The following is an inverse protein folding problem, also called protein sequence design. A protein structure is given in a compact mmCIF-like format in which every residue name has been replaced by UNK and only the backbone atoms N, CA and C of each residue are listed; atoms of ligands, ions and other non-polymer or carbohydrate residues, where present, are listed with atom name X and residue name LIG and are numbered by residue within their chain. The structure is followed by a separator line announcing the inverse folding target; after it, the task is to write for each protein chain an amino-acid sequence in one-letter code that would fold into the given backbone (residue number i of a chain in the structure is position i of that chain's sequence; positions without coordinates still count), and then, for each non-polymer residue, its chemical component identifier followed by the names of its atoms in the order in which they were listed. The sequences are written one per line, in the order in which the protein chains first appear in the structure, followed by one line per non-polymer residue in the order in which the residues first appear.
data_IF_277080152603
#
_entry.id   IF_277080152603
#
_cell.length_a   1.000
_cell.length_b   1.000
_cell.length_c   1.000
_cell.angle_alpha   90.00
_cell.angle_beta   90.00
_cell.angle_gamma   90.00
#
_symmetry.space_group_name_H-M   'P 1'
#
loop_
_entity.id
_entity.type
_entity.pdbx_description
1 polymer ?
#
# COMPACT_ATOMS: atom_id res chain seq x y z
N UNK A 1 12.33 -3.27 -38.58
CA UNK A 1 13.00 -1.78 -37.21
C UNK A 1 11.70 -1.79 -36.96
N UNK A 2 10.94 -2.59 -36.88
CA UNK A 2 8.81 -2.24 -35.94
C UNK A 2 9.11 -2.62 -34.55
N UNK A 3 10.01 -3.78 -34.17
CA UNK A 3 9.24 -4.13 -32.70
C UNK A 3 10.32 -3.63 -31.64
N UNK A 4 11.54 -2.39 -31.87
CA UNK A 4 12.20 -1.79 -30.75
C UNK A 4 11.32 -0.36 -30.56
N UNK A 5 10.42 0.09 -31.21
CA UNK A 5 9.53 0.92 -31.11
C UNK A 5 7.93 0.36 -30.54
N UNK A 6 7.54 -0.68 -30.78
CA UNK A 6 6.70 -1.40 -30.20
C UNK A 6 6.93 -1.56 -28.63
N UNK A 7 8.01 -2.42 -28.31
CA UNK A 7 8.79 -2.65 -26.55
C UNK A 7 8.47 -1.36 -26.06
N UNK A 8 9.02 0.22 -26.54
CA UNK A 8 9.39 1.03 -25.92
C UNK A 8 8.04 1.57 -25.96
N UNK A 9 7.17 1.73 -26.39
CA UNK A 9 5.69 2.23 -26.60
C UNK A 9 5.01 1.54 -25.22
N UNK A 10 4.83 -0.08 -25.26
CA UNK A 10 4.73 -0.62 -24.31
C UNK A 10 4.99 -0.76 -22.91
N UNK A 11 5.89 -0.08 -22.99
CA UNK A 11 6.96 0.48 -21.22
C UNK A 11 6.31 2.02 -21.43
N UNK A 12 6.45 2.51 -21.86
CA UNK A 12 5.69 4.21 -21.84
C UNK A 12 4.39 3.49 -21.47
N UNK A 13 3.08 2.77 -22.02
CA UNK A 13 2.13 2.69 -21.59
C UNK A 13 1.99 2.17 -19.94
N UNK A 14 2.78 1.34 -19.50
CA UNK A 14 2.84 0.86 -18.40
C UNK A 14 3.26 1.71 -17.27
N UNK A 15 4.33 2.25 -17.79
CA UNK A 15 4.66 3.36 -16.79
C UNK A 15 3.90 4.55 -16.73
N UNK A 16 2.81 5.12 -17.70
CA UNK A 16 2.00 5.75 -17.94
C UNK A 16 0.67 5.59 -17.43
N UNK A 17 0.48 4.51 -16.87
CA UNK A 17 -0.71 3.90 -16.17
C UNK A 17 -0.75 3.57 -14.47
N UNK A 18 1.07 3.39 -14.57
CA UNK A 18 1.13 3.05 -12.93
C UNK A 18 1.08 4.61 -12.20
N UNK A 19 1.38 5.62 -13.38
CA UNK A 19 1.45 7.07 -12.87
C UNK A 19 0.04 7.58 -12.40
N UNK A 20 -0.86 7.42 -13.47
CA UNK A 20 -2.47 7.98 -13.44
C UNK A 20 -2.98 7.33 -12.44
N UNK A 21 -2.65 5.90 -12.03
CA UNK A 21 -3.37 5.50 -11.16
C UNK A 21 -3.15 5.18 -9.91
N UNK A 22 -1.78 5.62 -9.42
CA UNK A 22 -1.28 6.10 -8.65
C UNK A 22 -1.85 7.61 -7.94
N UNK A 23 -1.80 8.30 -8.91
CA UNK A 23 -2.45 10.41 -9.19
C UNK A 23 -4.19 9.57 -8.94
N UNK A 24 -4.67 8.64 -8.99
CA UNK A 24 -5.91 8.83 -8.82
C UNK A 24 -6.58 8.29 -7.52
N UNK A 25 -5.23 6.92 -6.80
CA UNK A 25 -5.42 6.81 -5.52
C UNK A 25 -5.48 8.16 -4.36
N UNK A 26 -4.24 8.54 -4.95
CA UNK A 26 -4.03 10.24 -3.88
C UNK A 26 -4.99 10.95 -4.16
N UNK A 27 -5.70 10.96 -5.18
CA UNK A 27 -6.71 12.07 -5.55
C UNK A 27 -7.85 11.62 -4.41
N UNK A 28 -8.31 10.15 -4.45
CA UNK A 28 -9.50 9.78 -3.92
C UNK A 28 -8.94 9.94 -2.18
N UNK A 29 -7.96 10.03 -1.87
CA UNK A 29 -7.89 10.28 -0.14
C UNK A 29 -7.99 11.38 0.81
N UNK A 30 -8.99 11.70 1.51
CA UNK A 30 -9.13 12.41 2.64
C UNK A 30 -7.90 12.02 3.38
N UNK A 31 -7.10 13.00 4.32
CA UNK A 31 -6.53 13.08 5.10
C UNK A 31 -7.06 13.39 6.46
N UNK A 32 -6.86 13.01 7.77
CA UNK A 32 -7.22 13.98 8.68
C UNK A 32 -6.14 14.36 10.24
N UNK A 33 -6.07 14.64 11.17
CA UNK A 33 -4.94 14.74 12.51
C UNK A 33 -4.94 12.92 12.85
N UNK A 34 -3.93 13.10 12.73
CA UNK A 34 -3.48 11.31 13.56
C UNK A 34 -3.79 11.93 14.96
N UNK A 35 -4.26 10.69 15.92
CA UNK A 35 -4.80 10.75 16.88
C UNK A 35 -4.01 9.41 17.72
N UNK A 36 -3.60 9.45 18.92
CA UNK A 36 -2.84 8.47 19.77
C UNK A 36 -3.39 8.17 20.84
N UNK A 37 -4.14 7.18 21.54
CA UNK A 37 -4.73 6.94 22.94
C UNK A 37 -3.51 5.90 23.02
N UNK A 38 -3.24 5.99 24.50
CA UNK A 38 -2.69 4.90 25.03
C UNK A 38 -3.46 3.75 25.50
N UNK A 39 -3.38 2.43 25.45
CA UNK A 39 -3.91 1.53 25.90
C UNK A 39 -3.92 0.57 26.64
N UNK A 40 -4.32 -0.14 27.62
CA UNK A 40 -4.04 -1.32 28.56
C UNK A 40 -3.99 -2.37 27.53
N UNK A 41 -3.52 -3.78 27.93
CA UNK A 41 -3.14 -4.88 27.41
C UNK A 41 -4.96 -5.64 27.10
N UNK A 42 -5.60 -5.10 28.10
CA UNK A 42 -6.78 -5.79 28.03
C UNK A 42 -7.82 -5.54 26.86
N UNK A 43 -7.43 -4.53 26.60
CA UNK A 43 -8.38 -3.47 25.46
C UNK A 43 -7.94 -3.79 24.47
N UNK A 44 -6.32 -4.31 24.35
CA UNK A 44 -5.78 -4.50 22.38
C UNK A 44 -6.72 -6.22 22.11
N UNK A 45 -7.04 -6.70 20.66
CA UNK A 45 -7.26 -7.46 20.42
C UNK A 45 -5.88 -8.46 20.34
N UNK A 46 -6.38 -10.32 20.30
CA UNK A 46 -5.64 -10.68 20.88
C UNK A 46 -4.26 -11.20 19.33
N UNK A 47 -4.89 -11.24 18.50
CA UNK A 47 -4.06 -11.67 16.92
C UNK A 47 -3.24 -10.09 17.25
N UNK A 48 -3.78 -8.58 17.45
CA UNK A 48 -2.21 -7.59 17.52
C UNK A 48 -1.48 -8.14 18.73
N UNK A 49 -1.98 -8.59 19.73
CA UNK A 49 -0.86 -8.90 20.96
C UNK A 49 -0.16 -10.17 20.84
N UNK A 50 -0.48 -10.60 19.95
CA UNK A 50 0.30 -12.19 19.25
C UNK A 50 1.24 -11.51 18.26
N UNK A 51 0.49 -10.69 17.40
CA UNK A 51 1.60 -10.17 16.19
C UNK A 51 2.90 -9.05 17.00
N UNK A 52 2.82 -8.65 18.03
CA UNK A 52 3.33 -7.36 18.73
C UNK A 52 4.22 -7.76 19.37
N UNK A 53 4.62 -9.35 19.66
CA UNK A 53 5.50 -10.14 20.68
C UNK A 53 6.71 -9.70 19.83
N UNK A 54 6.65 -10.16 18.70
CA UNK A 54 8.08 -9.73 17.82
C UNK A 54 8.87 -8.50 18.08
N UNK A 55 8.06 -7.18 17.36
CA UNK A 55 8.47 -6.08 17.47
C UNK A 55 9.31 -5.59 18.84
N UNK A 56 8.56 -6.07 20.34
CA UNK A 56 8.59 -6.18 21.25
C UNK A 56 9.86 -6.83 21.81
N UNK A 57 9.97 -8.20 21.23
CA UNK A 57 11.44 -8.75 21.58
C UNK A 57 12.34 -8.64 21.10
N UNK A 58 12.38 -8.08 19.71
CA UNK A 58 13.09 -7.12 18.83
C UNK A 58 14.08 -6.19 19.52
N UNK A 59 13.09 -5.32 20.14
CA UNK A 59 13.39 -3.45 20.61
C UNK A 59 13.91 -4.18 21.76
N UNK A 60 13.72 -4.90 22.86
CA UNK A 60 13.91 -5.61 24.10
C UNK A 60 15.50 -5.90 24.00
N UNK A 61 15.72 -6.26 23.28
CA UNK A 61 17.41 -6.85 22.83
C UNK A 61 18.19 -5.34 22.57
N UNK A 62 17.73 -4.22 22.49
CA UNK A 62 17.85 -3.00 22.13
C UNK A 62 17.96 -2.28 23.53
N UNK A 63 17.61 -2.38 24.58
CA UNK A 63 17.02 -1.99 25.82
C UNK A 63 15.96 -1.11 25.73
N UNK A 64 15.23 -1.44 24.76
CA UNK A 64 13.97 -0.84 24.97
C UNK A 64 12.71 -1.55 26.35
N UNK A 65 12.10 -0.16 26.66
CA UNK A 65 10.99 -1.36 27.64
C UNK A 65 9.98 -1.10 27.21
N UNK A 66 9.11 -2.18 27.43
CA UNK A 66 7.37 -1.56 26.63
C UNK A 66 6.85 -0.94 27.70
N UNK A 67 6.30 0.67 26.88
CA UNK A 67 5.44 1.17 27.88
C UNK A 67 3.87 1.41 28.02
N UNK A 68 3.53 0.38 26.80
CA UNK A 68 1.77 0.67 26.42
C UNK A 68 1.69 0.21 25.48
N UNK A 69 0.22 -0.12 24.55
CA UNK A 69 0.01 -0.24 23.43
C UNK A 69 -0.62 1.06 22.96
N UNK A 70 -0.36 1.73 21.60
CA UNK A 70 -1.61 2.41 20.66
C UNK A 70 -2.83 2.18 20.40
N UNK A 71 -3.57 3.08 20.43
CA UNK A 71 -4.96 3.06 19.36
C UNK A 71 -4.60 4.09 18.66
N UNK A 72 -4.21 4.05 17.39
CA UNK A 72 -3.84 4.78 16.70
C UNK A 72 -5.19 5.58 15.62
N UNK A 73 -5.49 6.59 15.60
CA UNK A 73 -6.46 6.87 14.29
C UNK A 73 -5.89 7.87 13.22
N UNK A 74 -5.95 6.61 11.90
CA UNK A 74 -4.62 7.07 11.35
C UNK A 74 -5.01 8.38 10.19
N UNK A 75 -4.16 8.70 9.81
CA UNK A 75 -4.07 10.05 9.27
C UNK A 75 -4.92 9.97 7.61
N UNK A 76 -5.23 8.53 7.06
CA UNK A 76 -6.28 8.47 6.01
C UNK A 76 -7.41 8.24 6.65
N UNK A 77 -8.68 9.21 6.25
CA UNK A 77 -9.86 8.78 6.90
C UNK A 77 -11.09 7.45 6.92
N UNK A 78 -10.31 6.98 5.69
CA UNK A 78 -11.55 5.81 4.77
C UNK A 78 -10.38 4.47 5.37
N UNK A 79 -10.14 4.06 6.32
CA UNK A 79 -9.25 3.40 7.67
C UNK A 79 -9.76 3.33 8.65
N UNK A 80 -10.08 2.19 9.31
CA UNK A 80 -10.07 1.65 10.83
C UNK A 80 -9.07 2.02 11.36
N UNK A 81 -9.56 2.73 12.61
CA UNK A 81 -8.00 2.64 13.59
C UNK A 81 -6.94 1.62 13.57
N UNK A 82 -6.03 1.94 13.50
CA UNK A 82 -4.97 0.87 13.69
C UNK A 82 -4.29 1.19 15.13
N UNK A 83 -3.62 -0.43 15.20
CA UNK A 83 -3.08 -0.55 16.74
C UNK A 83 -1.16 -0.19 16.42
N UNK A 84 -0.77 -0.14 18.04
CA UNK A 84 1.27 -0.17 17.84
C UNK A 84 0.96 -0.35 19.45
N UNK A 85 2.77 -0.29 19.34
CA UNK A 85 3.34 -0.27 20.76
C UNK A 85 3.73 0.71 20.79
N UNK A 86 3.88 1.15 22.05
CA UNK A 86 5.46 2.23 22.42
C UNK A 86 6.45 1.67 23.11
N UNK A 87 7.45 2.40 23.22
CA UNK A 87 8.54 1.30 24.26
C UNK A 87 9.62 2.93 24.41
N UNK A 88 10.34 2.54 25.48
CA UNK A 88 11.33 3.89 25.45
C UNK A 88 12.82 2.92 26.29
N UNK A 89 13.72 3.70 25.75
CA UNK A 89 15.15 3.52 25.95
C UNK A 89 15.16 4.57 26.58
N UNK A 90 15.71 4.41 28.38
CA UNK A 90 16.43 5.11 29.22
C UNK A 90 17.55 5.65 29.27
N UNK A 91 18.12 5.24 27.97
CA UNK A 91 19.87 6.35 28.44
C UNK A 91 19.28 6.93 27.47
N UNK A 92 19.19 7.30 26.16
CA UNK A 92 18.83 8.19 25.34
C UNK A 92 17.84 8.96 25.26
N UNK A 93 16.84 8.49 25.76
CA UNK A 93 15.41 9.34 26.05
C UNK A 93 14.51 9.03 24.90
N UNK A 94 14.86 8.02 23.92
CA UNK A 94 14.00 7.80 23.05
C UNK A 94 13.04 6.96 23.20
N UNK A 95 12.28 7.32 22.35
CA UNK A 95 10.79 6.76 22.32
C UNK A 95 10.71 5.45 20.69
N UNK A 96 10.30 4.39 21.08
CA UNK A 96 10.18 3.89 19.55
C UNK A 96 8.49 3.70 19.46
N UNK A 97 8.22 3.42 18.45
CA UNK A 97 6.73 3.07 17.82
C UNK A 97 6.68 2.08 17.05
N UNK A 98 6.51 0.90 17.58
CA UNK A 98 6.28 -0.10 16.09
C UNK A 98 4.49 0.00 15.93
N UNK A 99 4.32 0.08 14.84
CA UNK A 99 2.93 0.05 13.97
C UNK A 99 2.81 -1.25 12.91
N UNK A 100 1.46 -1.38 12.36
CA UNK A 100 1.37 -2.20 11.35
C UNK A 100 1.89 -1.70 10.14
N UNK A 101 2.95 -2.58 9.20
CA UNK A 101 2.95 -1.52 7.79
C UNK A 101 1.64 -2.23 7.20
N UNK A 102 1.81 -1.99 5.92
CA UNK A 102 0.12 -1.84 5.27
C UNK A 102 1.22 -1.99 3.54
N UNK A 103 1.15 -2.67 2.51
CA UNK A 103 0.83 -3.92 2.95
C UNK A 103 1.74 -4.74 4.12
N UNK A 104 1.16 -5.56 4.68
CA UNK A 104 2.10 -6.51 5.65
C UNK A 104 2.80 -7.75 4.53
N UNK A 105 4.06 -7.85 4.88
CA UNK A 105 4.59 -9.02 4.20
C UNK A 105 5.52 -9.68 5.56
N UNK A 106 5.34 -11.39 5.04
CA UNK A 106 5.83 -11.41 6.57
C UNK A 106 7.47 -11.36 6.82
N UNK A 107 8.21 -10.94 6.36
CA UNK A 107 9.51 -10.71 6.17
C UNK A 107 9.43 -9.14 6.48
N UNK A 108 8.70 -8.16 6.13
CA UNK A 108 8.64 -6.65 6.88
C UNK A 108 7.21 -5.96 6.95
N UNK A 109 6.92 -6.53 8.45
CA UNK A 109 5.47 -6.37 8.98
C UNK A 109 5.66 -5.70 9.84
N UNK A 110 6.61 -4.41 10.00
CA UNK A 110 6.20 -3.48 10.93
C UNK A 110 6.72 -2.38 10.75
N UNK A 111 6.32 -1.24 10.67
CA UNK A 111 6.40 0.20 10.86
C UNK A 111 7.25 0.34 11.69
N UNK A 112 8.88 0.72 12.23
CA UNK A 112 9.39 0.96 13.24
C UNK A 112 9.92 2.63 13.61
N UNK A 113 9.58 3.22 14.05
CA UNK A 113 9.74 4.72 13.96
C UNK A 113 10.99 5.02 15.62
N UNK A 114 11.92 5.69 15.17
CA UNK A 114 12.33 6.09 16.76
C UNK A 114 12.14 7.67 16.28
N UNK A 115 11.87 8.15 17.90
CA UNK A 115 11.67 9.70 18.59
C UNK A 115 12.24 10.49 19.82
N UNK A 116 12.92 11.17 19.72
CA UNK A 116 14.07 11.54 20.78
C UNK A 116 13.54 12.96 20.66
N UNK A 117 12.82 13.99 21.45
CA UNK A 117 12.92 15.35 21.62
C UNK A 117 13.98 15.65 22.42
N UNK A 118 14.27 17.13 21.79
CA UNK A 118 15.66 17.81 22.29
C UNK A 118 14.65 19.23 23.34
N UNK A 119 15.76 19.54 24.15
CA UNK A 119 14.96 21.01 25.02
C UNK A 119 14.76 21.85 23.97
N UNK A 120 15.30 22.51 22.68
CA UNK A 120 14.80 23.26 21.60
C UNK A 120 13.73 23.25 21.02
N UNK A 121 12.57 21.71 21.50
CA UNK A 121 11.71 21.35 20.68
C UNK A 121 11.75 20.87 19.35
N UNK A 122 12.76 20.44 18.81
CA UNK A 122 13.01 19.82 17.78
C UNK A 122 13.01 18.40 18.10
N UNK A 123 12.24 17.88 17.23
CA UNK A 123 12.39 16.03 16.77
C UNK A 123 13.17 15.45 15.97
N UNK A 124 14.11 14.57 16.77
CA UNK A 124 14.42 13.52 15.67
C UNK A 124 13.82 12.69 15.37
N UNK A 125 12.98 12.64 14.46
CA UNK A 125 12.66 11.24 13.77
C UNK A 125 13.48 10.21 12.66
N UNK A 126 13.50 9.02 13.06
CA UNK A 126 14.17 8.25 12.41
C UNK A 126 13.14 6.60 12.21
N UNK A 127 12.70 7.00 10.60
CA UNK A 127 11.86 5.79 9.69
C UNK A 127 12.55 4.96 9.20
N UNK A 128 11.98 3.89 8.43
CA UNK A 128 13.01 2.88 7.87
C UNK A 128 11.31 2.75 5.97
N UNK A 129 11.96 3.05 5.37
CA UNK A 129 11.76 3.00 3.82
C UNK A 129 10.22 3.80 3.78
N UNK A 130 9.74 4.94 3.89
CA UNK A 130 8.59 5.84 4.16
C UNK A 130 8.69 7.34 4.00
N UNK A 131 9.84 8.06 3.63
CA UNK A 131 9.76 9.19 3.52
C UNK A 131 9.31 9.45 2.26
N UNK A 132 8.98 8.62 1.32
CA UNK A 132 8.18 8.76 0.07
C UNK A 132 6.92 8.99 0.26
N UNK A 133 6.60 9.03 1.41
CA UNK A 133 4.91 9.47 1.54
C UNK A 133 5.08 10.75 2.30
N UNK A 134 6.17 11.41 2.65
CA UNK A 134 5.95 12.61 3.53
C UNK A 134 5.85 14.03 2.43
N UNK A 135 5.31 14.49 2.72
CA UNK A 135 4.93 15.89 1.43
C UNK A 135 5.75 16.92 2.33
N UNK A 136 6.59 17.70 1.29
CA UNK A 136 7.49 18.64 2.36
C UNK A 136 7.97 18.37 3.23
N UNK A 137 8.52 19.17 4.13
CA UNK A 137 9.33 19.83 5.23
C UNK A 137 8.65 19.30 6.47
N UNK A 138 8.60 18.46 7.23
CA UNK A 138 8.11 18.21 8.17
C UNK A 138 8.75 19.37 9.83
N UNK A 139 8.16 20.23 10.18
CA UNK A 139 8.06 21.40 11.20
C UNK A 139 8.87 20.76 12.47
N UNK A 140 10.29 21.81 12.47
CA UNK A 140 10.90 21.32 14.18
C UNK A 140 11.42 20.26 14.06
N UNK A 141 11.54 19.08 12.64
CA UNK A 141 11.36 17.54 12.54
C UNK A 141 12.61 17.38 11.99
N UNK A 142 14.20 16.76 12.89
CA UNK A 142 14.96 16.25 11.85
C UNK A 142 14.56 15.02 11.28
N UNK A 143 14.17 15.04 9.90
CA UNK A 143 14.02 13.17 9.58
C UNK A 143 15.29 12.46 9.08
N UNK A 144 14.91 11.47 9.11
CA UNK A 144 16.17 10.72 8.54
C UNK A 144 15.16 9.42 8.17
N UNK A 145 15.76 9.14 6.84
CA UNK A 145 14.92 7.01 6.25
C UNK A 145 16.24 7.00 6.14
N UNK A 146 16.62 5.39 6.58
CA UNK A 146 17.65 4.67 6.44
C UNK A 146 18.04 3.84 5.66
N UNK A 147 16.89 3.23 5.10
CA UNK A 147 16.48 1.99 4.20
C UNK A 147 16.86 0.18 5.02
N UNK A 148 17.00 0.22 6.31
CA UNK A 148 17.95 -0.58 7.06
C UNK A 148 17.53 -1.76 7.06
N UNK A 149 18.07 -2.79 6.49
CA UNK A 149 17.76 -4.79 6.28
C UNK A 149 17.27 -5.52 8.13
N UNK A 150 17.88 -4.72 9.08
CA UNK A 150 17.30 -4.58 10.48
C UNK A 150 16.91 -4.16 11.14
N UNK A 151 16.10 -4.00 12.32
CA UNK A 151 16.06 -2.94 13.38
C UNK A 151 17.23 -2.18 14.06
N UNK A 152 18.06 -3.07 14.22
CA UNK A 152 19.30 -2.69 15.14
C UNK A 152 20.00 -2.17 14.13
N UNK A 153 20.04 -1.92 12.66
CA UNK A 153 20.97 -1.00 11.91
C UNK A 153 20.26 0.36 11.74
N UNK A 154 19.13 0.12 11.57
CA UNK A 154 18.11 1.74 12.06
C UNK A 154 18.28 2.61 13.57
N UNK A 155 18.18 1.66 14.60
CA UNK A 155 18.73 1.91 15.85
C UNK A 155 19.98 3.07 15.77
N UNK A 156 20.72 2.15 15.70
CA UNK A 156 22.26 2.89 14.89
C UNK A 156 22.24 4.05 14.51
N UNK A 157 21.90 4.02 13.35
CA UNK A 157 21.55 5.63 12.38
C UNK A 157 21.00 6.26 13.71
N UNK A 158 19.97 6.05 13.82
CA UNK A 158 19.30 7.10 15.23
C UNK A 158 20.19 7.35 16.10
N UNK A 159 21.10 6.36 16.89
CA UNK A 159 21.94 6.94 18.16
C UNK A 159 23.33 8.10 17.57
N UNK A 160 23.76 7.57 16.07
CA UNK A 160 24.77 8.18 15.19
C UNK A 160 24.08 9.73 15.22
N UNK A 161 22.93 9.83 14.72
CA UNK A 161 22.49 11.12 14.88
C UNK A 161 22.35 12.25 16.04
N UNK A 162 21.94 10.75 16.57
CA UNK A 162 21.72 11.60 18.74
C UNK A 162 22.72 12.29 19.04
N UNK A 163 23.67 10.90 18.63
CA UNK A 163 25.15 11.26 19.36
C UNK A 163 26.28 12.98 18.77
N UNK A 164 25.90 13.25 17.18
CA UNK A 164 25.96 14.22 16.73
C UNK A 164 25.22 15.72 17.68
N UNK A 165 24.26 15.39 17.67
CA UNK A 165 23.26 16.73 18.22
C UNK A 165 23.02 16.88 19.55
N UNK A 166 23.50 15.61 20.49
CA UNK A 166 22.95 15.75 21.98
C UNK A 166 24.01 16.79 22.60
N UNK A 167 25.22 16.86 22.31
CA UNK A 167 26.22 17.88 22.98
C UNK A 167 25.78 19.15 22.79
N UNK A 168 25.09 19.70 21.71
CA UNK A 168 25.05 21.21 21.84
C UNK A 168 23.28 21.35 21.93
N UNK A 169 22.82 20.29 22.24
CA UNK A 169 21.38 20.01 22.49
C UNK A 169 21.24 18.62 22.83
N UNK A 170 20.73 18.82 24.60
CA UNK A 170 20.57 17.37 24.76
C UNK A 170 19.38 16.69 24.55
N UNK A 171 18.71 15.75 24.98
CA UNK A 171 17.50 15.10 24.99
C UNK A 171 16.47 15.56 26.44
N UNK A 172 15.36 15.61 25.70
CA UNK A 172 14.00 15.87 26.93
C UNK A 172 13.61 14.63 27.36
N UNK A 173 13.28 14.99 28.64
CA UNK A 173 12.94 13.59 29.32
C UNK A 173 11.40 13.81 29.10
N UNK A 174 10.57 12.99 28.37
CA UNK A 174 8.89 13.26 28.59
C UNK A 174 8.28 11.51 29.02
N UNK A 175 7.27 12.27 30.47
CA UNK A 175 6.24 11.15 30.44
C UNK A 175 5.52 10.84 29.29
N UNK A 176 4.88 9.48 28.56
CA UNK A 176 4.69 9.14 27.61
C UNK A 176 3.57 9.58 27.22
N UNK A 177 2.67 10.02 28.13
CA UNK A 177 1.18 11.14 27.47
C UNK A 177 1.70 11.94 27.21
N UNK A 178 2.65 13.07 27.82
CA UNK A 178 3.15 14.00 27.49
C UNK A 178 3.54 14.25 25.95
N UNK A 179 5.01 13.16 26.12
CA UNK A 179 5.35 12.34 24.59
C UNK A 179 4.23 12.81 23.66
N UNK A 180 3.01 12.04 23.71
CA UNK A 180 2.58 11.72 22.60
C UNK A 180 1.67 12.95 22.50
N UNK A 181 1.34 14.00 23.48
CA UNK A 181 0.40 15.04 23.10
C UNK A 181 1.30 15.97 22.65
N UNK A 182 2.71 15.96 22.72
CA UNK A 182 3.58 16.96 22.10
C UNK A 182 3.87 16.34 20.82
N UNK A 183 3.87 15.32 20.52
CA UNK A 183 4.17 14.62 19.21
C UNK A 183 2.81 15.16 18.44
N UNK A 184 1.80 14.35 18.73
CA UNK A 184 0.34 14.78 18.01
C UNK A 184 0.32 16.40 17.74
N UNK A 185 0.54 17.25 18.20
CA UNK A 185 0.76 18.74 18.30
C UNK A 185 1.52 18.86 17.36
N UNK A 186 2.71 17.93 17.46
CA UNK A 186 4.08 18.41 16.06
C UNK A 186 3.49 17.99 14.62
N UNK A 187 2.65 16.65 14.57
CA UNK A 187 1.58 16.32 13.37
C UNK A 187 0.89 17.34 12.89
N UNK A 188 -0.29 17.49 14.13
CA UNK A 188 -0.86 19.02 13.70
C UNK A 188 -0.39 20.38 13.24
N UNK A 189 0.67 20.86 13.48
CA UNK A 189 1.38 21.82 13.01
C UNK A 189 1.98 21.36 11.67
N UNK A 190 2.27 20.04 11.19
CA UNK A 190 2.93 19.52 9.60
C UNK A 190 1.88 19.69 9.20
N UNK A 191 0.33 19.42 9.46
CA UNK A 191 -0.86 19.07 8.32
C UNK A 191 -1.41 20.95 8.28
N UNK A 192 -1.27 21.57 9.66
CA UNK A 192 -1.71 23.30 9.49
C UNK A 192 -0.41 23.55 8.15
N UNK A 193 0.61 23.97 8.72
CA UNK A 193 1.97 23.98 7.68
C UNK A 193 1.16 23.98 6.03
N UNK A 194 0.81 22.22 5.56
CA UNK A 194 0.47 21.82 4.63
C UNK A 194 -0.72 22.72 3.95
N UNK A 195 -1.55 23.41 4.83
CA UNK A 195 -2.86 24.02 4.80
C UNK A 195 -2.44 25.45 4.09
N UNK A 196 -1.77 26.15 5.11
CA UNK A 196 -0.79 27.42 4.70
C UNK A 196 0.00 27.37 3.50
N UNK A 197 0.52 26.59 3.08
CA UNK A 197 1.17 26.40 1.96
C UNK A 197 0.39 25.85 0.73
N UNK A 198 -0.88 25.78 0.77
CA UNK A 198 -1.81 25.69 -0.16
C UNK A 198 -2.10 23.89 -0.80
N UNK A 199 -0.81 23.51 -0.03
CA UNK A 199 -0.41 21.89 -0.45
C UNK A 199 -1.81 20.82 -0.33
N UNK A 200 -2.30 20.75 0.79
CA UNK A 200 -3.46 20.10 1.16
C UNK A 200 -5.11 21.39 1.01
N UNK A 201 -6.07 21.13 1.19
CA UNK A 201 -7.21 21.83 1.32
C UNK A 201 -8.47 21.36 2.18
N UNK A 202 -9.14 22.07 3.18
CA UNK A 202 -10.08 21.40 4.01
C UNK A 202 -11.48 21.24 3.16
N UNK A 203 -12.09 19.91 3.18
CA UNK A 203 -12.98 19.30 3.06
C UNK A 203 -14.21 20.16 3.62
N UNK A 204 -16.05 19.61 3.25
CA UNK A 204 -17.04 19.60 4.23
C UNK A 204 -17.13 19.60 5.98
N UNK A 205 -15.80 18.26 5.70
CA UNK A 205 -15.82 17.51 7.08
C UNK A 205 -15.23 18.58 8.00
N UNK A 206 -15.65 18.98 9.27
CA UNK A 206 -14.01 19.05 9.98
C UNK A 206 -12.85 18.40 10.25
N UNK A 207 -12.37 19.07 10.37
CA UNK A 207 -10.45 18.39 10.70
C UNK A 207 -10.58 17.31 9.52
N UNK A 208 -11.06 17.40 8.15
CA UNK A 208 -10.77 16.37 7.32
C UNK A 208 -9.97 17.21 5.96
N UNK A 209 -9.40 16.66 5.33
CA UNK A 209 -8.55 17.38 4.17
C UNK A 209 -8.21 16.85 2.74
N UNK A 210 -8.05 17.36 1.89
CA UNK A 210 -7.51 16.69 0.52
C UNK A 210 -6.20 17.44 -0.08
N UNK A 211 -5.26 16.46 -0.94
CA UNK A 211 -4.49 17.07 -1.83
C UNK A 211 -4.73 17.79 -2.74
N UNK A 212 -4.24 19.11 -3.27
CA UNK A 212 -4.46 19.68 -4.28
C UNK A 212 -3.75 18.79 -5.13
N UNK A 213 -4.11 19.37 -6.92
CA UNK A 213 -3.47 18.53 -8.14
C UNK A 213 -1.66 18.48 -7.96
N UNK A 214 -1.31 19.88 -7.92
CA UNK A 214 0.60 19.65 -7.90
C UNK A 214 1.09 19.05 -6.46
N UNK A 215 0.72 18.45 -4.86
CA UNK A 215 1.01 18.10 -4.73
C UNK A 215 0.62 16.22 -4.28
N UNK A 216 -0.51 16.53 -5.27
CA UNK A 216 -0.79 14.41 -6.17
C UNK A 216 0.19 14.38 -6.80
N UNK A 217 0.46 14.95 -7.83
CA UNK A 217 2.23 15.26 -8.75
C UNK A 217 3.56 15.10 -7.82
N UNK A 218 3.65 15.64 -7.07
CA UNK A 218 4.79 15.91 -6.33
C UNK A 218 4.87 14.32 -5.37
N UNK A 219 3.83 14.05 -4.55
CA UNK A 219 3.43 12.57 -4.36
C UNK A 219 3.66 11.38 -5.18
N UNK A 220 3.10 11.65 -6.15
CA UNK A 220 3.34 10.19 -6.80
C UNK A 220 4.79 10.30 -7.95
N UNK A 221 5.58 11.47 -8.12
CA UNK A 221 6.81 10.82 -8.53
C UNK A 221 7.48 10.84 -7.42
N UNK A 222 7.29 10.93 -5.93
CA UNK A 222 8.44 10.70 -4.56
C UNK A 222 7.72 9.02 -4.98
N UNK A 223 6.86 8.58 -4.45
CA UNK A 223 5.82 7.22 -4.31
C UNK A 223 6.87 5.84 -4.97
N UNK A 224 6.55 6.62 -6.64
CA UNK A 224 6.57 5.45 -7.19
C UNK A 224 8.38 5.34 -7.23
N UNK A 225 9.43 5.70 -7.37
CA UNK A 225 10.64 5.38 -6.68
C UNK A 225 11.10 4.44 -5.56
N UNK A 226 9.96 5.38 -4.31
CA UNK A 226 10.14 5.09 -3.03
C UNK A 226 9.87 3.42 -2.64
N UNK A 227 8.73 3.34 -3.46
CA UNK A 227 8.37 1.94 -3.03
C UNK A 227 9.24 0.81 -4.27
N UNK A 228 9.65 1.39 -5.20
CA UNK A 228 11.08 0.72 -6.23
C UNK A 228 11.83 0.30 -4.84
N UNK A 229 12.44 1.17 -3.95
CA UNK A 229 13.36 1.42 -2.80
C UNK A 229 12.76 0.06 -1.90
N UNK A 230 11.84 0.32 -1.51
CA UNK A 230 11.14 -0.55 -0.37
C UNK A 230 11.43 -1.81 -1.07
N UNK A 231 11.02 -2.13 -1.72
CA UNK A 231 10.68 -3.72 -2.93
C UNK A 231 12.07 -4.09 -2.56
N UNK A 232 13.29 -3.58 -3.35
CA UNK A 232 14.61 -3.92 -2.97
C UNK A 232 14.99 -4.53 -1.49
N UNK A 233 14.27 -3.32 -0.49
CA UNK A 233 15.03 -4.18 0.65
C UNK A 233 14.22 -5.47 0.77
N UNK A 234 12.62 -5.20 0.63
CA UNK A 234 12.06 -6.65 1.05
C UNK A 234 12.01 -7.61 0.41
N UNK A 235 12.94 -7.77 -0.87
CA UNK A 235 13.78 -8.60 -1.53
C UNK A 235 14.93 -8.97 -0.58
N UNK A 236 16.22 -8.32 -0.29
CA UNK A 236 17.01 -8.61 0.85
C UNK A 236 16.60 -9.07 1.78
N UNK A 237 15.31 -8.90 2.56
CA UNK A 237 15.19 -9.22 3.82
C UNK A 237 14.31 -10.59 3.65
N UNK A 238 13.78 -10.71 2.45
CA UNK A 238 13.60 -12.12 2.37
C UNK A 238 14.34 -12.82 2.04
N UNK A 239 15.39 -13.14 1.21
CA UNK A 239 17.03 -13.44 1.25
C UNK A 239 17.28 -13.87 2.41
N UNK A 240 17.46 -12.77 3.30
CA UNK A 240 18.23 -13.47 4.37
C UNK A 240 17.25 -14.48 5.52
N UNK A 241 16.03 -14.05 5.22
CA UNK A 241 14.75 -14.98 6.02
C UNK A 241 15.04 -16.48 5.51
N UNK A 242 15.66 -16.40 3.82
CA UNK A 242 15.82 -18.09 3.73
C UNK A 242 17.08 -18.80 5.01
N UNK A 243 18.16 -17.71 5.71
CA UNK A 243 19.13 -18.51 6.34
C UNK A 243 19.00 -18.00 8.21
N UNK A 244 17.79 -17.36 8.25
CA UNK A 244 17.32 -16.43 9.47
C UNK A 244 15.89 -16.15 9.76
N UNK A 245 15.27 -17.63 10.02
CA UNK A 245 13.57 -17.29 10.06
C UNK A 245 12.96 -17.05 11.15
N UNK A 246 14.04 -15.74 12.05
CA UNK A 246 13.72 -14.80 12.62
C UNK A 246 12.80 -13.76 12.59
N UNK A 247 13.17 -13.51 11.44
CA UNK A 247 12.79 -12.65 10.43
C UNK A 247 11.37 -12.38 9.95
N UNK A 248 10.90 -13.92 9.48
CA UNK A 248 9.74 -14.09 9.49
C UNK A 248 8.62 -14.00 10.91
N UNK A 249 7.55 -13.41 9.95
CA UNK A 249 6.38 -13.35 10.99
C UNK A 249 5.10 -13.71 10.62
N UNK A 250 4.74 -14.74 11.61
CA UNK A 250 3.63 -15.21 11.24
C UNK A 250 2.12 -14.39 11.33
N UNK A 251 1.73 -14.23 10.21
CA UNK A 251 0.22 -13.24 9.84
C UNK A 251 -1.08 -13.81 10.32
N UNK A 252 -1.68 -13.43 11.47
CA UNK A 252 -2.87 -13.80 11.62
C UNK A 252 -3.63 -13.70 10.50
N UNK A 253 -4.58 -14.51 10.72
CA UNK A 253 -6.06 -14.95 9.42
C UNK A 253 -6.26 -13.23 9.38
N UNK A 254 -6.98 -12.88 10.59
CA UNK A 254 -7.16 -11.47 11.15
C UNK A 254 -7.19 -10.44 10.25
N UNK A 255 -5.76 -10.45 10.13
CA UNK A 255 -5.05 -9.42 9.38
C UNK A 255 -4.89 -9.69 8.11
N UNK A 256 -4.90 -10.38 7.65
CA UNK A 256 -5.35 -11.32 6.16
C UNK A 256 -6.56 -10.66 5.39
N UNK A 257 -7.58 -10.98 6.33
CA UNK A 257 -8.89 -10.29 6.28
C UNK A 257 -8.94 -8.32 6.15
N UNK A 258 -8.25 -7.99 7.00
CA UNK A 258 -8.27 -7.12 7.03
C UNK A 258 -7.69 -5.78 6.28
N UNK A 259 -6.41 -6.74 5.98
CA UNK A 259 -5.51 -5.95 4.35
C UNK A 259 -6.43 -6.15 3.32
N UNK A 260 -6.81 -7.54 2.93
CA UNK A 260 -7.72 -7.57 1.83
C UNK A 260 -8.83 -6.36 1.57
N UNK A 261 -9.59 -6.31 3.15
CA UNK A 261 -10.87 -5.32 2.97
C UNK A 261 -9.74 -4.24 3.08
N UNK A 262 -9.04 -3.74 3.12
CA UNK A 262 -8.38 -2.04 2.95
C UNK A 262 -8.08 -1.74 1.33
N UNK A 263 -7.39 -2.85 0.88
CA UNK A 263 -7.08 -3.07 -0.59
C UNK A 263 -8.73 -2.68 -1.32
N UNK A 264 -9.62 -3.71 -1.13
CA UNK A 264 -10.97 -3.53 -1.73
C UNK A 264 -11.23 -1.70 -1.34
N UNK A 265 -11.22 -1.40 -0.05
CA UNK A 265 -11.61 0.12 0.05
C UNK A 265 -10.86 1.59 -0.97
N UNK A 266 -10.12 0.97 -0.92
CA UNK A 266 -9.16 2.01 -1.69
C UNK A 266 -9.19 1.63 -3.09
N UNK A 267 -8.97 0.51 -3.93
CA UNK A 267 -9.42 0.34 -5.14
C UNK A 267 -11.09 0.40 -5.94
N UNK A 268 -11.61 0.76 -4.84
CA UNK A 268 -13.59 0.64 -4.77
C UNK A 268 -13.97 1.84 -5.44
N UNK A 269 -14.05 1.76 -7.05
CA UNK A 269 -14.27 3.40 -8.05
C UNK A 269 -13.00 4.07 -8.23
N UNK A 270 -12.13 3.70 -8.17
CA UNK A 270 -10.82 4.67 -8.92
C UNK A 270 -10.92 4.85 -9.96
N UNK A 271 -11.59 3.82 -11.30
CA UNK A 271 -12.18 4.19 -12.59
C UNK A 271 -13.35 3.71 -12.74
N UNK A 272 -13.81 5.36 -13.03
CA UNK A 272 -15.29 5.65 -12.86
C UNK A 272 -15.74 4.54 -14.00
N UNK A 273 -17.08 4.46 -13.83
CA UNK A 273 -17.55 3.41 -14.82
C UNK A 273 -17.31 3.66 -16.30
N UNK A 274 -18.00 5.09 -16.59
CA UNK A 274 -17.28 5.97 -18.03
C UNK A 274 -15.48 5.42 -18.32
N UNK A 275 -14.98 5.39 -17.45
CA UNK A 275 -13.75 5.45 -17.94
C UNK A 275 -13.24 3.72 -18.04
N UNK A 276 -13.84 3.00 -16.89
CA UNK A 276 -14.07 1.72 -17.16
C UNK A 276 -14.12 1.11 -18.86
N UNK A 277 -15.78 1.72 -19.30
CA UNK A 277 -15.91 1.38 -20.61
C UNK A 277 -14.89 1.98 -21.75
N UNK A 278 -14.03 3.59 -21.64
CA UNK A 278 -13.65 4.09 -22.31
C UNK A 278 -12.01 3.09 -22.70
N UNK A 279 -11.22 2.57 -21.64
CA UNK A 279 -10.40 1.44 -21.19
C UNK A 279 -10.62 0.05 -22.13
N UNK A 280 -12.24 -0.64 -21.71
CA UNK A 280 -12.14 -1.54 -22.51
C UNK A 280 -12.66 -1.51 -23.99
N UNK A 281 -13.03 -0.23 -24.51
CA UNK A 281 -13.30 0.08 -26.13
C UNK A 281 -11.87 0.37 -26.47
N UNK A 282 -10.66 1.30 -25.90
CA UNK A 282 -9.76 1.23 -26.62
C UNK A 282 -9.14 0.03 -26.54
N UNK A 283 -8.56 -0.51 -25.29
CA UNK A 283 -8.58 -1.80 -25.71
C UNK A 283 -8.76 -2.67 -27.14
N UNK A 284 -10.01 -2.76 -26.75
CA UNK A 284 -10.56 -3.55 -28.11
C UNK A 284 -10.37 -2.83 -29.36
N UNK A 285 -10.33 -1.63 -29.64
CA UNK A 285 -9.87 -0.71 -30.78
C UNK A 285 -8.25 -1.15 -31.00
N UNK A 286 -7.36 -1.12 -30.27
CA UNK A 286 -5.88 -1.12 -30.24
C UNK A 286 -5.84 -2.81 -31.12
N UNK A 287 -6.66 -3.77 -30.00
CA UNK A 287 -6.79 -5.40 -30.44
C UNK A 287 -7.20 -5.45 -32.22
N UNK A 288 -8.50 -5.00 -32.26
CA UNK A 288 -8.77 -4.86 -33.77
C UNK A 288 -7.86 -4.64 -34.73
N UNK A 289 -7.23 -2.80 -34.91
CA UNK A 289 -6.17 -2.41 -35.43
C UNK A 289 -4.95 -3.74 -35.24
N UNK A 290 -4.74 -4.49 -34.33
CA UNK A 290 -3.53 -4.94 -34.59
C UNK A 290 -3.67 -6.52 -35.72
N UNK A 291 -5.15 -6.98 -35.46
CA UNK A 291 -5.46 -8.11 -36.48
C UNK A 291 -6.00 -7.89 -38.13
N UNK A 292 -6.25 -6.53 -38.02
CA UNK A 292 -7.15 -6.18 -39.41
C UNK A 292 -6.07 -6.53 -40.78
N UNK A 293 -4.63 -6.66 -40.69
CA UNK A 293 -3.66 -6.54 -41.83
C UNK A 293 -3.59 -7.89 -41.79
N UNK A 294 -3.82 -9.02 -41.25
CA UNK A 294 -3.56 -10.19 -41.20
C UNK A 294 -4.58 -11.11 -41.37
N UNK A 295 -6.01 -10.93 -41.04
CA UNK A 295 -6.88 -11.67 -41.09
C UNK A 295 -7.85 -11.32 -41.88
N UNK A 296 -9.14 -11.83 -42.61
CA UNK A 296 -10.24 -11.18 -43.05
C UNK A 296 -11.38 -10.71 -41.87
N UNK A 297 -12.21 -10.05 -42.59
CA UNK A 297 -13.22 -9.12 -41.55
C UNK A 297 -14.25 -10.51 -40.93
N UNK A 298 -14.84 -11.69 -41.52
CA UNK A 298 -15.18 -12.86 -41.11
C UNK A 298 -14.47 -13.34 -40.20
N UNK A 299 -13.34 -13.57 -40.16
CA UNK A 299 -12.61 -14.60 -39.12
C UNK A 299 -12.22 -13.64 -37.88
N UNK A 300 -11.84 -12.00 -38.32
CA UNK A 300 -12.13 -11.08 -36.94
C UNK A 300 -13.18 -11.05 -36.11
N UNK A 301 -14.33 -11.15 -37.15
CA UNK A 301 -15.56 -11.30 -36.13
C UNK A 301 -16.18 -12.52 -35.64
N UNK A 302 -15.62 -13.57 -35.97
CA UNK A 302 -15.19 -15.14 -35.29
C UNK A 302 -14.86 -14.94 -33.99
N UNK A 303 -13.55 -14.50 -34.02
CA UNK A 303 -12.34 -14.50 -33.38
C UNK A 303 -12.71 -13.82 -32.06
N UNK A 304 -13.56 -11.83 -32.30
CA UNK A 304 -13.73 -11.54 -31.40
C UNK A 304 -15.17 -12.02 -31.17
N UNK A 305 -15.73 -12.68 -31.17
CA UNK A 305 -17.17 -13.50 -31.01
C UNK A 305 -16.56 -14.31 -29.95
N UNK A 306 -16.01 -15.18 -30.30
CA UNK A 306 -14.65 -16.52 -29.70
C UNK A 306 -14.49 -15.41 -28.08
N UNK A 307 -13.54 -14.86 -28.66
CA UNK A 307 -12.87 -14.32 -26.77
C UNK A 307 -14.10 -13.44 -26.50
N UNK A 308 -15.01 -12.86 -26.71
CA UNK A 308 -16.03 -11.94 -25.67
C UNK A 308 -16.95 -13.52 -25.03
N UNK A 309 -17.17 -14.47 -26.16
CA UNK A 309 -17.71 -15.43 -24.81
C UNK A 309 -17.40 -16.12 -23.97
N UNK A 310 -15.63 -16.57 -24.58
CA UNK A 310 -14.55 -17.37 -23.45
C UNK A 310 -14.43 -16.34 -22.55
N UNK A 311 -14.38 -15.14 -22.22
CA UNK A 311 -13.90 -13.74 -21.01
C UNK A 311 -15.28 -13.82 -20.88
N UNK A 312 -16.40 -13.20 -21.21
CA UNK A 312 -17.68 -13.41 -20.80
C UNK A 312 -18.03 -14.22 -20.18
N UNK A 313 -18.01 -15.89 -20.55
CA UNK A 313 -17.87 -16.96 -19.42
C UNK A 313 -17.42 -16.51 -17.86
N UNK A 314 -16.10 -15.94 -18.04
CA UNK A 314 -15.31 -16.25 -16.75
C UNK A 314 -16.00 -14.68 -16.15
N UNK A 315 -16.03 -13.83 -16.80
CA UNK A 315 -16.44 -12.26 -15.96
C UNK A 315 -18.39 -12.92 -15.41
N UNK A 316 -18.94 -13.58 -16.10
CA UNK A 316 -20.23 -14.02 -15.53
C UNK A 316 -19.92 -14.72 -14.27
N UNK A 317 -19.54 -15.76 -14.46
CA UNK A 317 -19.26 -17.06 -13.22
C UNK A 317 -18.69 -16.03 -12.34
N UNK A 318 -17.66 -14.79 -12.57
CA UNK A 318 -17.05 -14.54 -11.05
C UNK A 318 -18.26 -13.50 -10.60
N UNK A 319 -19.20 -12.68 -11.43
CA UNK A 319 -20.07 -12.09 -10.87
C UNK A 319 -21.15 -13.46 -10.51
N UNK A 320 -21.99 -14.37 -10.33
CA UNK A 320 -22.50 -15.41 -9.48
C UNK A 320 -21.36 -15.76 -8.61
N UNK A 321 -20.44 -15.94 -8.37
CA UNK A 321 -19.30 -16.39 -7.41
C UNK A 321 -19.13 -15.20 -6.53
N UNK A 322 -19.78 -13.83 -6.99
CA UNK A 322 -19.38 -12.78 -5.72
C UNK A 322 -18.09 -12.19 -6.14
N UNK A 323 -17.32 -12.19 -6.48
CA UNK A 323 -16.25 -11.26 -7.25
C UNK A 323 -16.85 -10.28 -7.59
N UNK A 324 -16.08 -9.21 -6.74
CA UNK A 324 -16.13 -7.38 -6.95
C UNK A 324 -14.67 -6.88 -7.65
N UNK A 325 -15.49 -6.09 -8.68
CA UNK A 325 -14.74 -4.94 -9.25
C UNK A 325 -14.20 -6.00 -10.59
N UNK A 326 -14.81 -6.87 -11.29
CA UNK A 326 -14.68 -7.71 -12.62
C UNK A 326 -14.71 -6.71 -13.46
N UNK A 327 -13.50 -6.91 -14.39
CA UNK A 327 -13.65 -6.07 -15.75
C UNK A 327 -12.85 -6.87 -17.16
N UNK A 328 -13.06 -6.51 -18.17
CA UNK A 328 -12.69 -7.37 -19.30
C UNK A 328 -11.72 -5.73 -19.86
N UNK A 329 -10.37 -6.76 -20.81
CA UNK A 329 -9.42 -5.36 -20.94
C UNK A 329 -8.91 -6.61 -22.67
N UNK A 330 -8.78 -6.01 -23.65
CA UNK A 330 -7.91 -6.65 -24.63
C UNK A 330 -6.55 -6.74 -24.43
N UNK A 331 -5.84 -7.44 -24.81
CA UNK A 331 -4.64 -7.61 -25.17
C UNK A 331 -4.37 -7.41 -26.55
N UNK A 332 -3.30 -6.60 -26.92
CA UNK A 332 -3.59 -6.74 -28.66
C UNK A 332 -2.04 -7.59 -28.81
N UNK A 333 -2.29 -8.36 -29.67
CA UNK A 333 -1.91 -9.75 -30.13
C UNK A 333 -1.75 -11.08 -29.20
N UNK A 334 -2.51 -11.16 -27.65
CA UNK A 334 -2.53 -12.05 -26.92
C UNK A 334 -4.21 -12.66 -26.84
N UNK A 335 -4.89 -11.67 -27.14
CA UNK A 335 -6.37 -11.71 -26.43
C UNK A 335 -6.76 -10.94 -25.51
N UNK A 336 -7.94 -11.23 -24.78
CA UNK A 336 -8.77 -10.61 -24.09
C UNK A 336 -8.30 -11.09 -22.33
N UNK A 337 -8.62 -10.57 -21.58
CA UNK A 337 -8.47 -11.08 -20.20
C UNK A 337 -9.69 -10.49 -19.42
N UNK A 338 -10.17 -11.34 -18.80
CA UNK A 338 -11.13 -11.17 -17.49
C UNK A 338 -10.14 -10.92 -16.46
N UNK A 339 -10.36 -9.78 -15.69
CA UNK A 339 -9.40 -9.11 -14.18
C UNK A 339 -10.48 -9.21 -13.35
N UNK A 340 -10.07 -9.59 -12.23
CA UNK A 340 -10.44 -9.46 -11.03
C UNK A 340 -9.60 -9.25 -9.98
N UNK A 341 -9.56 -8.51 -8.56
CA UNK A 341 -8.82 -8.44 -7.25
C UNK A 341 -9.22 -9.83 -7.16
N UNK A 342 -7.71 -10.75 -6.81
CA UNK A 342 -8.58 -11.89 -6.35
C UNK A 342 -9.38 -12.67 -5.40
N UNK A 343 -9.80 -13.67 -5.44
CA UNK A 343 -10.68 -13.68 -4.49
C UNK A 343 -10.62 -14.87 -3.34
N UNK A 344 -9.29 -14.58 -1.93
CA UNK A 344 -8.60 -15.42 -1.79
C UNK A 344 -9.54 -16.91 -0.58
N UNK A 345 -10.93 -15.89 -0.34
CA UNK A 345 -12.18 -17.16 -0.13
C UNK A 345 -12.98 -17.92 -0.84
N UNK A 346 -12.26 -17.87 -2.35
CA UNK A 346 -12.57 -18.56 -3.27
C UNK A 346 -12.26 -20.00 -2.91
N UNK A 347 -13.54 -20.89 -2.37
CA UNK A 347 -13.75 -22.48 -2.63
C UNK A 347 -12.74 -23.21 -3.96
N UNK A 348 -12.61 -24.01 -3.65
CA UNK A 348 -11.73 -24.55 -4.71
C UNK A 348 -12.92 -25.08 -5.97
N UNK A 349 -13.95 -25.14 -5.66
CA UNK A 349 -15.48 -25.49 -6.46
C UNK A 349 -15.47 -24.00 -7.34
N UNK A 350 -15.61 -22.92 -6.25
CA UNK A 350 -16.14 -21.84 -7.14
C UNK A 350 -14.30 -21.26 -8.24
N UNK A 351 -13.67 -21.66 -7.91
CA UNK A 351 -12.34 -21.30 -9.00
C UNK A 351 -12.89 -22.47 -9.92
N UNK A 352 -12.93 -23.45 -9.73
CA UNK A 352 -12.86 -24.35 -10.95
C UNK A 352 -14.12 -24.07 -12.02
N UNK A 353 -15.25 -23.35 -11.43
CA UNK A 353 -16.75 -22.63 -12.10
C UNK A 353 -16.16 -21.71 -12.99
N UNK A 354 -15.05 -20.88 -12.07
CA UNK A 354 -15.00 -19.60 -13.02
C UNK A 354 -13.79 -19.77 -13.88
N UNK A 355 -12.91 -21.01 -13.93
CA UNK A 355 -11.86 -21.83 -14.88
C UNK A 355 -12.39 -22.31 -16.00
N UNK A 356 -13.90 -23.14 -15.78
CA UNK A 356 -14.64 -23.93 -16.99
C UNK A 356 -15.72 -22.94 -17.96
N UNK A 357 -16.33 -21.50 -16.82
CA UNK A 357 -17.37 -20.80 -17.73
C UNK A 357 -16.31 -20.00 -18.93
N UNK A 358 -15.33 -20.10 -19.34
CA UNK A 358 -14.80 -19.15 -20.35
C UNK A 358 -14.85 -20.72 -21.55
N UNK A 359 -13.96 -21.32 -21.12
CA UNK A 359 -14.00 -22.38 -22.22
C UNK A 359 -15.00 -23.59 -22.48
N UNK A 360 -16.29 -23.58 -21.47
CA UNK A 360 -17.52 -24.52 -21.68
C UNK A 360 -18.31 -23.88 -22.94
N UNK A 361 -19.11 -22.75 -22.94
CA UNK A 361 -19.72 -22.80 -24.28
C UNK A 361 -19.02 -22.85 -25.04
N UNK A 362 -17.60 -22.54 -25.79
CA UNK A 362 -17.04 -23.09 -26.76
C UNK A 362 -16.99 -24.70 -27.48
N UNK A 363 -16.76 -25.35 -26.09
CA UNK A 363 -16.93 -26.52 -26.12
C UNK A 363 -18.28 -27.09 -26.53
N UNK A 364 -19.19 -26.98 -25.98
CA UNK A 364 -20.71 -26.93 -25.79
C UNK A 364 -20.78 -26.94 -27.77
N UNK A 365 -20.44 -25.57 -28.08
CA UNK A 365 -20.76 -25.12 -29.32
C UNK A 365 -20.08 -25.67 -30.96
N UNK A 366 -18.65 -26.02 -30.20
CA UNK A 366 -17.87 -27.17 -30.89
C UNK A 366 -18.27 -28.63 -31.08
N UNK A 367 -18.96 -28.87 -30.27
CA UNK A 367 -19.33 -30.21 -30.10
C UNK A 367 -20.89 -30.54 -31.17
N UNK A 368 -21.66 -29.60 -30.76
CA UNK A 368 -22.64 -28.97 -31.41
C UNK A 368 -22.58 -29.19 -32.58
N UNK A 369 -21.23 -28.32 -33.71
CA UNK A 369 -21.01 -28.84 -34.66
C UNK A 369 -21.05 -30.18 -35.08
N UNK A 370 -20.57 -31.16 -34.40
CA UNK A 370 -20.52 -32.54 -34.91
C UNK A 370 -21.14 -33.22 -34.16
N UNK A 371 -22.67 -32.72 -34.88
CA UNK A 371 -23.70 -34.00 -35.16
C UNK A 371 -23.91 -34.13 -36.96
N UNK A 372 -23.71 -35.58 -37.43
CA UNK A 372 -23.94 -35.52 -38.94
C UNK A 372 -24.97 -35.26 -39.54
#
# INVERSE_FOLDING_TARGET
MTYPLAIITLYLIILSFQYITTCLLIRKLKVQYIQYELQKSGCVPNHYKKLFKTPIRELKSLDFIPVSYLKVREFVCSLPPGWGVLLYHRETKTYAIAGIRRPFEPVYSFDIEFYTFFKDERLLNTMNSKIHGVLGQVPNTIVQDVYADRISGQWQAHRDKLSEIAPTNPPRVLHPDRFLEIFQNNLKVYIDQLVKTKQIFPVREPGVFQYRWFSILKLTHKIIPGNKKTAKLVKRRGQQAKTDPSIRVDIPIELEIEQFERIQRLNRGLVGRRLRTWLLLGSLGLFVATFVPFISSLDLAILLGALLLHEGGHLLAMKLCQYRDTSMLFIPFLGAVAIAPQKEDATIAQKFWVFLAGPLPGLILGIGDRVP
#
